data_IF_505372583561
#
_entry.id   IF_505372583561
#
_cell.length_a   1.000
_cell.length_b   1.000
_cell.length_c   1.000
_cell.angle_alpha   90.00
_cell.angle_beta   90.00
_cell.angle_gamma   90.00
#
_symmetry.space_group_name_H-M   'P 1'
#
loop_
_entity.id
_entity.type
_entity.pdbx_description
1 polymer ?
#
# COMPACT_ATOMS: atom_id res chain seq x y z
N UNK A 1 -103.20 13.82 67.09
CA UNK A 1 -101.81 13.27 67.74
C UNK A 1 -101.13 14.19 67.07
N UNK A 2 -100.54 15.06 68.02
CA UNK A 2 -98.79 15.31 67.83
C UNK A 2 -98.12 15.83 66.40
N UNK A 3 -97.88 17.19 65.73
CA UNK A 3 -97.03 18.39 66.39
C UNK A 3 -95.72 17.48 65.54
N UNK A 4 -95.17 18.39 65.15
CA UNK A 4 -93.97 19.55 65.19
C UNK A 4 -93.57 19.97 63.51
N UNK A 5 -93.75 21.43 62.81
CA UNK A 5 -92.92 22.64 62.54
C UNK A 5 -91.91 22.67 62.98
N UNK A 6 -90.52 22.48 62.10
CA UNK A 6 -90.11 24.44 62.34
C UNK A 6 -88.99 23.91 60.69
N UNK A 7 -88.59 25.61 60.38
CA UNK A 7 -88.11 26.17 59.64
C UNK A 7 -86.87 26.37 59.82
N UNK A 8 -86.01 27.65 58.55
CA UNK A 8 -84.75 28.22 58.52
C UNK A 8 -83.80 27.28 57.41
N UNK A 9 -83.09 27.93 56.69
CA UNK A 9 -82.79 29.59 56.23
C UNK A 9 -81.50 29.26 55.22
N UNK A 10 -81.86 30.03 54.18
CA UNK A 10 -80.86 30.38 53.07
C UNK A 10 -79.59 30.77 54.21
N UNK A 11 -78.25 30.60 53.72
CA UNK A 11 -76.90 31.29 53.96
C UNK A 11 -75.98 30.97 52.85
N UNK A 12 -75.53 31.64 52.12
CA UNK A 12 -74.46 31.81 51.18
C UNK A 12 -72.98 31.26 51.86
N UNK A 13 -72.58 30.32 51.20
CA UNK A 13 -71.16 30.16 51.46
C UNK A 13 -70.34 30.87 50.52
N UNK A 14 -68.87 31.29 51.24
CA UNK A 14 -68.03 32.20 50.41
C UNK A 14 -66.98 31.00 49.80
N UNK A 15 -66.61 31.85 48.74
CA UNK A 15 -65.69 30.98 48.07
C UNK A 15 -63.95 30.94 49.02
N UNK A 16 -63.32 29.60 48.76
CA UNK A 16 -62.21 29.59 49.37
C UNK A 16 -60.49 29.61 48.70
N UNK A 17 -60.34 30.91 48.42
CA UNK A 17 -59.57 31.04 47.60
C UNK A 17 -57.76 30.78 48.88
N UNK A 18 -57.41 29.79 48.06
CA UNK A 18 -56.05 29.00 49.00
C UNK A 18 -55.46 27.81 48.31
N UNK A 19 -55.85 27.02 47.25
CA UNK A 19 -56.23 25.88 46.83
C UNK A 19 -55.01 26.01 45.14
N UNK A 20 -54.78 27.24 44.67
CA UNK A 20 -54.32 27.53 43.38
C UNK A 20 -52.47 27.42 43.93
N UNK A 21 -52.68 28.13 45.12
CA UNK A 21 -51.00 28.71 45.71
C UNK A 21 -50.01 27.08 45.71
N UNK A 22 -50.58 26.32 46.18
CA UNK A 22 -50.01 24.88 46.20
C UNK A 22 -49.73 24.19 44.87
N UNK A 23 -50.79 24.12 44.14
CA UNK A 23 -50.84 23.60 42.93
C UNK A 23 -49.84 24.16 41.88
N UNK A 24 -49.58 25.80 42.02
CA UNK A 24 -48.64 26.05 41.10
C UNK A 24 -47.56 26.06 41.04
N UNK A 25 -47.05 25.71 42.39
CA UNK A 25 -46.01 25.31 43.38
C UNK A 25 -45.13 24.06 42.28
N UNK A 26 -46.31 23.20 42.79
CA UNK A 26 -45.92 21.90 41.86
C UNK A 26 -45.50 21.83 41.12
N UNK A 27 -46.18 22.66 40.20
CA UNK A 27 -46.08 22.65 38.70
C UNK A 27 -44.55 23.67 38.19
N UNK A 28 -44.35 24.59 39.04
CA UNK A 28 -42.97 25.02 38.68
C UNK A 28 -41.86 23.91 38.80
N UNK A 29 -42.42 23.17 40.46
CA UNK A 29 -41.07 22.48 40.36
C UNK A 29 -40.95 20.96 39.50
N UNK A 30 -42.02 20.51 38.82
CA UNK A 30 -42.04 19.75 37.66
C UNK A 30 -41.39 19.85 36.37
N UNK A 31 -41.73 21.38 36.23
CA UNK A 31 -41.39 22.11 35.02
C UNK A 31 -39.53 22.06 35.33
N UNK A 32 -39.01 22.75 37.00
CA UNK A 32 -37.51 22.61 36.72
C UNK A 32 -36.93 21.44 36.56
N UNK A 33 -37.46 20.66 37.10
CA UNK A 33 -37.05 18.99 37.37
C UNK A 33 -36.43 18.26 35.54
N UNK A 34 -37.99 18.94 35.06
CA UNK A 34 -37.98 18.51 33.85
C UNK A 34 -36.72 19.21 33.17
N UNK A 35 -36.80 20.24 33.08
CA UNK A 35 -35.38 21.37 32.88
C UNK A 35 -34.05 21.22 33.17
N UNK A 36 -33.92 20.31 34.14
CA UNK A 36 -32.79 20.14 34.69
C UNK A 36 -32.41 18.37 34.00
N UNK A 37 -33.67 17.32 34.02
CA UNK A 37 -33.44 16.53 33.19
C UNK A 37 -32.63 16.46 31.92
N UNK A 38 -33.40 17.25 31.49
CA UNK A 38 -33.13 18.29 29.29
C UNK A 38 -31.94 18.45 29.49
N UNK A 39 -31.10 19.27 30.57
CA UNK A 39 -30.16 19.94 30.49
C UNK A 39 -28.90 18.89 31.27
N UNK A 40 -29.32 18.05 32.31
CA UNK A 40 -28.29 16.96 31.99
C UNK A 40 -28.10 16.26 31.02
N UNK A 41 -29.39 15.82 30.13
CA UNK A 41 -29.24 15.39 28.89
C UNK A 41 -28.36 15.77 27.92
N UNK A 42 -28.58 17.37 27.92
CA UNK A 42 -28.05 17.72 27.05
C UNK A 42 -26.73 18.10 27.09
N UNK A 43 -25.83 17.87 28.01
CA UNK A 43 -24.57 17.84 28.42
C UNK A 43 -23.95 16.78 28.60
N UNK A 44 -24.38 15.21 28.26
CA UNK A 44 -24.25 14.13 27.83
C UNK A 44 -23.26 14.48 26.48
N UNK A 45 -22.67 14.80 26.36
CA UNK A 45 -22.08 15.40 24.92
C UNK A 45 -21.77 13.66 24.29
N UNK A 46 -22.23 14.10 23.14
CA UNK A 46 -21.92 12.93 21.85
C UNK A 46 -20.17 13.42 21.79
N UNK A 47 -18.96 12.00 23.06
CA UNK A 47 -18.02 12.29 22.57
C UNK A 47 -17.83 11.39 21.27
N UNK A 48 -17.56 12.46 20.12
CA UNK A 48 -17.23 11.99 18.80
C UNK A 48 -15.43 11.53 18.81
N UNK A 49 -15.11 9.84 19.30
CA UNK A 49 -14.23 9.29 19.35
C UNK A 49 -13.02 9.89 18.50
N UNK A 50 -11.95 10.52 18.65
CA UNK A 50 -10.90 10.64 17.75
C UNK A 50 -10.89 9.85 17.16
N UNK A 51 -9.94 10.00 15.84
CA UNK A 51 -9.65 9.54 14.72
C UNK A 51 -9.01 8.06 15.04
N UNK A 52 -7.75 8.72 15.63
CA UNK A 52 -6.59 7.46 16.65
C UNK A 52 -7.43 6.39 17.51
N UNK A 53 -8.59 6.85 18.48
CA UNK A 53 -9.30 5.81 18.82
C UNK A 53 -10.18 4.87 18.11
N UNK A 54 -11.13 5.26 16.75
CA UNK A 54 -11.31 4.82 16.23
C UNK A 54 -10.25 3.81 15.61
N UNK A 55 -9.11 4.23 14.92
CA UNK A 55 -8.10 3.29 14.38
C UNK A 55 -7.82 2.39 15.19
N UNK A 56 -7.55 2.48 16.54
CA UNK A 56 -6.47 1.65 17.43
C UNK A 56 -7.65 0.62 17.89
N UNK A 57 -9.40 0.99 17.88
CA UNK A 57 -10.50 0.27 18.31
C UNK A 57 -10.51 -0.68 16.83
N UNK A 58 -10.58 -0.64 15.96
CA UNK A 58 -10.59 -1.08 14.39
C UNK A 58 -9.33 -2.16 14.31
N UNK A 59 -8.35 -1.80 14.55
CA UNK A 59 -7.15 -2.55 14.85
C UNK A 59 -7.06 -3.88 15.66
N UNK A 60 -7.51 -3.02 16.77
CA UNK A 60 -7.46 -4.40 18.07
C UNK A 60 -8.77 -4.83 18.18
N UNK A 61 -9.99 -5.08 16.97
CA UNK A 61 -11.02 -5.51 16.85
C UNK A 61 -10.93 -6.73 15.80
N UNK A 62 -9.80 -6.50 14.87
CA UNK A 62 -8.76 -7.02 13.39
C UNK A 62 -8.42 -8.20 13.95
N UNK A 63 -7.38 -7.75 15.10
CA UNK A 63 -6.51 -8.88 15.56
C UNK A 63 -6.94 -9.41 15.94
N UNK A 64 -8.32 -9.45 17.16
CA UNK A 64 -9.10 -10.36 17.80
C UNK A 64 -9.73 -11.68 17.11
N UNK A 65 -9.88 -11.38 16.00
CA UNK A 65 -10.40 -12.48 15.17
C UNK A 65 -9.99 -12.36 13.64
N UNK A 66 -9.35 -13.00 13.36
CA UNK A 66 -8.21 -13.27 12.26
C UNK A 66 -9.09 -14.25 11.04
N UNK A 67 -10.23 -14.93 11.93
CA UNK A 67 -10.91 -16.41 10.76
C UNK A 67 -11.48 -15.61 9.35
N UNK A 68 -11.54 -14.46 9.20
CA UNK A 68 -11.88 -14.01 8.00
C UNK A 68 -10.67 -14.53 6.88
N UNK A 69 -9.64 -14.68 7.24
CA UNK A 69 -8.54 -14.77 6.64
C UNK A 69 -8.33 -16.34 6.63
N UNK A 70 -9.17 -17.43 6.80
CA UNK A 70 -8.93 -18.72 7.40
C UNK A 70 -9.15 -19.48 5.96
N UNK A 71 -9.61 -19.13 5.12
CA UNK A 71 -9.86 -19.24 3.55
C UNK A 71 -8.28 -18.35 2.80
N UNK A 72 -7.78 -17.54 3.14
CA UNK A 72 -6.55 -17.24 2.41
C UNK A 72 -5.67 -17.92 2.28
N UNK A 73 -5.47 -18.52 0.93
CA UNK A 73 -4.28 -19.51 0.41
C UNK A 73 -3.45 -18.41 0.27
N UNK A 74 -1.93 -18.62 0.79
CA UNK A 74 -0.44 -18.01 0.21
C UNK A 74 -0.70 -17.81 -1.30
N UNK A 75 -0.06 -16.57 -1.81
CA UNK A 75 0.16 -16.80 -3.14
C UNK A 75 0.73 -17.95 -4.08
N UNK A 76 0.08 -18.87 -4.86
CA UNK A 76 1.14 -20.11 -5.29
C UNK A 76 2.48 -19.44 -6.25
N UNK A 77 3.23 -19.97 -6.40
CA UNK A 77 4.44 -20.28 -7.18
C UNK A 77 3.45 -19.99 -8.91
N UNK A 78 2.86 -20.29 -9.28
CA UNK A 78 2.22 -20.47 -10.63
C UNK A 78 1.51 -19.13 -10.62
N UNK A 79 0.84 -18.79 -9.75
CA UNK A 79 0.46 -17.65 -9.57
C UNK A 79 1.62 -15.64 -10.48
N UNK A 80 2.73 -16.68 -9.52
CA UNK A 80 4.08 -15.50 -9.87
C UNK A 80 4.27 -15.65 -11.44
N UNK A 81 4.67 -16.37 -11.83
CA UNK A 81 4.48 -17.12 -13.20
C UNK A 81 4.23 -16.88 -14.33
N UNK A 82 2.42 -17.20 -13.78
CA UNK A 82 1.47 -16.20 -14.75
C UNK A 82 1.37 -14.57 -14.46
N UNK A 83 1.34 -14.09 -13.37
CA UNK A 83 1.83 -12.42 -13.53
C UNK A 83 2.91 -12.18 -14.42
N UNK A 84 4.24 -12.71 -14.44
CA UNK A 84 5.05 -11.90 -15.64
C UNK A 84 4.77 -12.75 -16.84
N UNK A 85 3.87 -14.19 -17.28
CA UNK A 85 3.49 -14.03 -18.39
C UNK A 85 2.35 -13.02 -19.16
N UNK A 86 1.93 -12.48 -18.26
CA UNK A 86 1.13 -11.26 -18.89
C UNK A 86 1.76 -10.49 -18.86
N UNK A 87 2.66 -9.68 -17.78
CA UNK A 87 3.54 -8.82 -18.12
C UNK A 87 4.80 -8.94 -19.70
N UNK A 88 4.90 -9.77 -19.92
CA UNK A 88 6.01 -10.46 -21.11
C UNK A 88 4.95 -10.05 -22.32
N UNK A 89 3.02 -10.52 -21.97
CA UNK A 89 2.41 -9.92 -23.85
C UNK A 89 2.36 -8.34 -23.46
N UNK A 90 2.50 -7.99 -22.21
CA UNK A 90 1.91 -6.35 -22.75
C UNK A 90 3.56 -5.74 -22.76
N UNK A 91 4.55 -6.08 -22.69
CA UNK A 91 6.06 -5.88 -23.28
C UNK A 91 5.79 -5.84 -24.70
N UNK A 92 5.60 -6.90 -25.11
CA UNK A 92 5.38 -7.26 -26.52
C UNK A 92 3.93 -5.59 -27.51
N UNK A 93 3.55 -5.81 -26.74
CA UNK A 93 2.21 -4.94 -26.96
C UNK A 93 2.61 -3.48 -27.39
N UNK A 94 3.80 -3.59 -25.87
CA UNK A 94 4.66 -2.16 -25.68
C UNK A 94 5.73 -1.77 -27.07
N UNK A 95 6.80 -2.47 -27.40
CA UNK A 95 7.41 -2.44 -28.14
C UNK A 95 8.68 -2.49 -27.27
N UNK A 96 8.50 -3.30 -25.96
CA UNK A 96 10.02 -3.16 -25.41
C UNK A 96 10.42 -4.37 -25.20
N UNK A 97 11.26 -4.62 -25.12
CA UNK A 97 12.80 -5.87 -24.61
C UNK A 97 12.63 -6.54 -23.36
N UNK A 98 12.73 -5.31 -22.44
CA UNK A 98 12.46 -5.91 -21.01
C UNK A 98 11.65 -5.01 -20.14
N UNK A 99 11.47 -5.07 -18.72
CA UNK A 99 10.66 -4.39 -17.66
C UNK A 99 12.10 -4.96 -16.56
N UNK A 100 12.45 -3.67 -15.93
CA UNK A 100 13.31 -4.02 -14.81
C UNK A 100 12.39 -3.26 -13.39
N UNK A 101 13.07 -3.87 -12.39
CA UNK A 101 12.77 -3.45 -10.85
C UNK A 101 13.43 -3.91 -10.70
N UNK A 102 13.63 -3.03 -9.21
CA UNK A 102 14.37 -4.16 -7.82
C UNK A 102 13.64 -4.13 -6.79
N UNK A 103 13.81 -4.49 -5.87
CA UNK A 103 13.69 -4.62 -4.51
C UNK A 103 12.22 -4.21 -3.67
N UNK A 104 11.26 -4.54 -3.45
CA UNK A 104 10.35 -3.46 -3.06
C UNK A 104 8.67 -4.15 -3.75
N UNK A 105 7.68 -3.09 -3.92
CA UNK A 105 6.18 -3.90 -4.24
C UNK A 105 6.01 -4.25 -4.90
N UNK A 106 6.92 -3.78 -6.27
CA UNK A 106 6.63 -4.40 -8.01
C UNK A 106 7.09 -5.74 -7.95
N UNK A 107 8.46 -6.03 -7.12
CA UNK A 107 9.49 -7.11 -7.17
C UNK A 107 8.64 -8.16 -6.17
N UNK A 108 8.22 -7.91 -4.85
CA UNK A 108 7.10 -8.46 -4.49
C UNK A 108 6.30 -9.54 -4.75
N UNK A 109 5.24 -8.44 -5.85
CA UNK A 109 4.45 -8.65 -6.63
C UNK A 109 4.74 -9.49 -8.21
N UNK A 110 5.66 -9.64 -8.45
CA UNK A 110 6.45 -10.88 -9.33
C UNK A 110 6.97 -11.58 -8.93
N UNK A 111 8.41 -11.73 -8.22
CA UNK A 111 9.13 -12.31 -7.85
C UNK A 111 9.11 -13.33 -6.35
N UNK A 112 8.05 -12.45 -5.67
CA UNK A 112 8.09 -13.22 -4.03
C UNK A 112 8.89 -12.31 -3.15
N UNK A 113 9.45 -11.73 -3.32
CA UNK A 113 10.57 -10.99 -2.56
C UNK A 113 10.61 -9.41 -2.11
N UNK A 114 10.31 -9.20 -0.60
CA UNK A 114 9.41 -7.80 -0.40
C UNK A 114 11.37 -6.84 -0.64
N UNK A 115 11.39 -6.05 0.09
CA UNK A 115 12.50 -5.04 0.44
C UNK A 115 13.25 -5.98 1.84
N UNK A 116 12.58 -6.03 2.56
CA UNK A 116 12.98 -6.35 3.90
C UNK A 116 13.70 -7.87 3.73
N UNK A 117 13.19 -8.84 2.44
CA UNK A 117 14.05 -9.83 2.75
C UNK A 117 15.16 -9.58 1.98
N UNK A 118 15.76 -8.46 1.32
CA UNK A 118 16.75 -8.17 0.43
C UNK A 118 17.73 -6.97 1.20
N UNK A 119 17.37 -6.47 1.79
CA UNK A 119 17.70 -4.66 2.24
C UNK A 119 18.07 -4.97 3.81
N UNK A 120 18.06 -5.86 4.71
CA UNK A 120 18.05 -5.34 6.10
C UNK A 120 19.75 -5.73 6.03
N UNK A 121 20.63 -5.70 4.69
CA UNK A 121 22.14 -6.15 5.51
C UNK A 121 23.00 -5.15 4.46
N UNK A 122 22.90 -4.77 4.00
CA UNK A 122 23.86 -3.75 2.56
C UNK A 122 23.77 -2.44 2.39
N UNK A 123 24.28 -1.25 2.13
CA UNK A 123 23.96 -0.01 1.77
C UNK A 123 23.93 0.16 0.73
N UNK A 124 22.71 1.25 0.33
CA UNK A 124 21.75 1.55 -0.59
C UNK A 124 22.09 1.36 -2.24
N UNK A 125 23.75 1.41 -2.76
CA UNK A 125 23.97 1.58 -4.19
C UNK A 125 24.25 0.63 -4.41
N UNK A 126 24.49 -0.66 -4.04
CA UNK A 126 24.55 -2.13 -4.88
C UNK A 126 23.37 -1.88 -5.59
N UNK A 127 23.22 -1.69 -7.26
CA UNK A 127 22.16 -2.79 -7.79
C UNK A 127 21.78 -4.06 -7.57
N UNK A 128 20.73 -4.58 -7.07
CA UNK A 128 19.82 -6.04 -7.43
C UNK A 128 18.63 -5.73 -8.31
N UNK A 129 18.69 -5.84 -9.29
CA UNK A 129 18.09 -5.73 -10.42
C UNK A 129 16.73 -7.27 -10.69
N UNK A 130 15.79 -7.63 -11.08
CA UNK A 130 15.01 -8.27 -12.06
C UNK A 130 14.53 -8.06 -12.90
N UNK A 131 14.97 -8.35 -14.22
CA UNK A 131 14.50 -8.00 -15.44
C UNK A 131 13.35 -9.24 -15.65
N UNK A 132 12.53 -8.93 -16.59
CA UNK A 132 11.31 -9.54 -16.94
C UNK A 132 11.60 -9.26 -18.46
N UNK A 133 11.44 -10.20 -19.33
CA UNK A 133 11.90 -10.58 -20.70
C UNK A 133 10.92 -11.10 -21.21
N UNK A 134 9.80 -10.46 -22.79
CA UNK A 134 9.30 -11.34 -23.29
C UNK A 134 9.84 -12.75 -24.23
N UNK A 135 10.00 -13.93 -23.89
CA UNK A 135 10.16 -14.71 -24.93
C UNK A 135 8.84 -15.22 -26.06
N UNK A 136 8.93 -14.78 -26.82
CA UNK A 136 7.85 -15.36 -28.26
C UNK A 136 8.38 -16.53 -28.88
N UNK A 137 7.51 -18.06 -28.70
CA UNK A 137 7.84 -18.90 -29.26
C UNK A 137 7.62 -18.64 -30.62
N UNK A 138 8.04 -20.19 -31.59
CA UNK A 138 7.56 -20.37 -33.02
C UNK A 138 6.16 -20.51 -32.90
N UNK A 139 5.79 -20.86 -32.19
CA UNK A 139 4.44 -21.24 -32.23
C UNK A 139 3.31 -19.42 -31.70
N UNK A 140 3.30 -18.81 -31.82
CA UNK A 140 3.63 -17.44 -31.23
C UNK A 140 2.90 -17.30 -30.08
N UNK A 141 3.12 -18.59 -29.30
CA UNK A 141 2.64 -18.10 -27.65
C UNK A 141 3.95 -17.38 -26.80
N UNK A 142 3.60 -16.36 -26.08
CA UNK A 142 4.33 -15.61 -25.43
C UNK A 142 4.60 -15.74 -23.84
N UNK A 143 5.82 -15.85 -23.73
CA UNK A 143 6.32 -16.67 -22.27
C UNK A 143 7.77 -15.52 -21.05
N UNK A 144 7.28 -14.98 -19.70
CA UNK A 144 8.25 -14.57 -19.52
C UNK A 144 9.86 -15.17 -19.06
N UNK A 145 10.83 -15.07 -19.83
CA UNK A 145 12.21 -15.09 -19.01
C UNK A 145 12.31 -13.99 -17.75
N UNK A 146 12.86 -14.42 -16.47
CA UNK A 146 13.30 -13.55 -15.98
C UNK A 146 14.76 -14.17 -15.19
N UNK A 147 15.26 -13.07 -15.03
CA UNK A 147 16.82 -12.72 -15.05
C UNK A 147 16.95 -12.17 -14.09
N UNK A 148 18.47 -11.98 -13.46
CA UNK A 148 18.70 -10.94 -12.42
C UNK A 148 20.31 -10.17 -12.46
N UNK A 149 20.19 -9.38 -11.87
CA UNK A 149 21.67 -8.55 -11.62
C UNK A 149 21.82 -8.61 -10.08
N UNK A 150 23.00 -8.94 -9.94
CA UNK A 150 23.25 -9.20 -8.27
C UNK A 150 24.81 -8.60 -8.83
N UNK A 151 25.19 -8.19 -7.37
CA UNK A 151 26.80 -8.93 -6.94
C UNK A 151 27.31 -9.69 -6.67
N UNK A 152 28.44 -9.93 -7.22
CA UNK A 152 29.33 -11.41 -7.31
C UNK A 152 29.19 -12.09 -5.55
N UNK A 153 29.32 -11.66 -4.67
CA UNK A 153 29.82 -11.94 -3.44
C UNK A 153 28.08 -12.51 -2.63
N UNK A 154 27.27 -11.45 -3.62
CA UNK A 154 26.02 -11.68 -3.32
C UNK A 154 25.18 -13.11 -3.91
N UNK A 155 25.63 -13.46 -5.29
CA UNK A 155 24.89 -14.56 -5.77
C UNK A 155 24.39 -15.70 -4.87
N UNK A 156 25.17 -16.57 -4.51
CA UNK A 156 24.51 -17.73 -3.14
C UNK A 156 23.68 -16.97 -2.55
N UNK A 157 23.28 -15.40 -1.99
CA UNK A 157 22.25 -15.68 -1.39
C UNK A 157 20.94 -15.42 -2.22
N UNK A 158 21.15 -14.77 -3.28
CA UNK A 158 20.23 -14.46 -4.46
C UNK A 158 19.46 -15.90 -4.62
N UNK A 159 20.57 -17.16 -4.94
CA UNK A 159 19.83 -18.37 -5.05
C UNK A 159 19.13 -18.67 -4.07
N UNK A 160 19.39 -18.34 -2.56
CA UNK A 160 18.69 -18.59 -1.42
C UNK A 160 16.91 -18.00 -1.17
N UNK A 161 16.93 -17.36 -1.85
CA UNK A 161 15.72 -16.36 -1.64
C UNK A 161 13.95 -17.22 -2.34
N UNK A 162 14.75 -17.82 -2.63
CA UNK A 162 13.41 -18.68 -2.96
C UNK A 162 12.18 -18.15 -4.13
N UNK A 163 12.88 -17.63 -4.88
CA UNK A 163 12.07 -16.78 -6.12
C UNK A 163 11.34 -17.70 -6.74
N UNK A 164 10.23 -17.57 -7.02
CA UNK A 164 9.46 -18.50 -8.16
C UNK A 164 10.20 -18.60 -9.53
N UNK A 165 10.75 -20.18 -9.80
CA UNK A 165 11.44 -20.09 -10.96
C UNK A 165 10.56 -21.05 -12.29
N UNK A 166 10.81 -21.41 -12.93
CA UNK A 166 10.61 -22.57 -13.87
C UNK A 166 11.73 -23.31 -14.31
N UNK A 167 12.96 -22.88 -13.81
CA UNK A 167 13.79 -23.54 -14.29
C UNK A 167 14.57 -23.35 -12.87
N UNK A 168 15.46 -25.01 -12.95
CA UNK A 168 16.49 -25.03 -11.86
C UNK A 168 17.32 -24.53 -11.06
N UNK A 169 17.65 -23.30 -11.51
CA UNK A 169 18.51 -22.22 -11.56
C UNK A 169 17.89 -20.49 -11.80
N UNK A 170 18.77 -19.84 -11.22
CA UNK A 170 17.96 -18.50 -11.64
C UNK A 170 19.09 -18.17 -12.28
N UNK A 171 18.57 -17.26 -13.24
CA UNK A 171 19.54 -16.60 -14.61
C UNK A 171 19.84 -15.43 -14.13
N UNK A 172 21.56 -15.61 -13.57
CA UNK A 172 21.82 -14.49 -12.86
C UNK A 172 23.08 -13.70 -13.01
N UNK A 173 23.31 -12.28 -13.51
CA UNK A 173 24.40 -12.04 -14.42
C UNK A 173 24.82 -11.41 -12.84
N UNK A 174 26.20 -11.92 -12.73
CA UNK A 174 27.36 -11.09 -11.52
C UNK A 174 28.13 -10.14 -12.12
N UNK A 175 27.94 -8.64 -11.07
CA UNK A 175 29.38 -8.04 -11.43
C UNK A 175 30.22 -7.76 -10.21
N UNK A 176 31.11 -7.50 -10.67
CA UNK A 176 32.49 -7.11 -9.66
C UNK A 176 32.64 -5.96 -8.93
N UNK A 177 32.55 -5.35 -7.70
CA UNK A 177 32.55 -4.46 -7.16
C UNK A 177 33.40 -3.15 -7.77
N UNK A 178 34.03 -3.18 -8.87
CA UNK A 178 34.89 -2.57 -9.86
C UNK A 178 34.37 -2.57 -11.01
N UNK A 179 33.26 -2.90 -11.15
CA UNK A 179 33.16 -2.97 -12.72
C UNK A 179 31.66 -1.73 -12.80
N UNK A 180 30.96 -1.56 -14.06
CA UNK A 180 29.62 -0.84 -13.84
C UNK A 180 28.72 -1.66 -14.30
N UNK A 181 27.64 -2.00 -12.86
CA UNK A 181 26.70 -3.25 -13.20
C UNK A 181 25.85 -2.73 -14.10
N UNK A 182 25.75 -1.54 -14.80
CA UNK A 182 24.39 -1.73 -15.97
C UNK A 182 26.03 -1.96 -17.41
N UNK A 183 26.72 -1.67 -17.59
CA UNK A 183 28.03 -2.10 -18.42
C UNK A 183 27.81 -3.92 -18.76
N UNK A 184 28.18 -4.54 -17.78
CA UNK A 184 28.24 -5.53 -17.53
C UNK A 184 26.77 -5.78 -17.71
N UNK A 185 25.33 -5.62 -17.34
CA UNK A 185 24.20 -6.22 -17.71
C UNK A 185 23.91 -5.83 -18.83
N UNK A 186 24.11 -5.23 -20.28
CA UNK A 186 24.06 -4.59 -21.40
C UNK A 186 25.12 -5.61 -22.29
N UNK A 187 26.41 -6.17 -21.93
CA UNK A 187 27.25 -6.92 -22.55
C UNK A 187 27.01 -8.60 -21.77
N UNK A 188 26.21 -8.22 -21.32
CA UNK A 188 25.92 -9.73 -20.73
C UNK A 188 24.95 -10.44 -21.87
N UNK A 189 25.03 -12.20 -21.75
CA UNK A 189 23.98 -12.75 -22.44
C UNK A 189 22.64 -12.94 -22.64
N UNK A 190 21.79 -12.05 -21.51
CA UNK A 190 20.62 -11.66 -22.01
C UNK A 190 20.57 -10.96 -22.43
N UNK A 191 21.30 -9.83 -22.88
CA UNK A 191 21.19 -8.54 -24.43
C UNK A 191 22.24 -8.91 -25.18
N UNK A 192 22.78 -9.87 -25.89
CA UNK A 192 23.71 -10.10 -26.28
C UNK A 192 22.89 -10.35 -28.43
N UNK A 193 21.54 -10.92 -28.21
CA UNK A 193 20.96 -10.61 -29.65
C UNK A 193 20.43 -9.30 -30.01
N UNK A 194 20.71 -8.14 -29.34
CA UNK A 194 20.78 -6.98 -29.38
C UNK A 194 22.07 -6.01 -29.83
N UNK A 195 23.52 -6.99 -29.66
CA UNK A 195 24.61 -6.09 -29.97
C UNK A 195 25.12 -7.80 -30.92
N UNK A 196 24.13 -7.90 -31.86
CA UNK A 196 25.14 -8.43 -33.02
C UNK A 196 24.51 -7.64 -34.67
N UNK A 197 26.09 -8.38 -35.08
CA UNK A 197 26.60 -7.49 -36.03
C UNK A 197 25.18 -7.35 -37.14
N UNK A 198 24.60 -7.71 -37.32
CA UNK A 198 23.02 -7.44 -38.35
C UNK A 198 22.25 -6.84 -38.01
N UNK A 199 22.31 -5.66 -37.03
CA UNK A 199 21.73 -4.78 -36.71
C UNK A 199 21.81 -4.52 -35.12
N UNK A 200 22.88 -3.54 -34.83
CA UNK A 200 23.13 -2.78 -33.84
C UNK A 200 21.93 -2.21 -33.23
N UNK A 201 20.75 -2.31 -31.93
CA UNK A 201 19.59 -1.09 -31.70
C UNK A 201 20.08 -1.54 -30.08
N UNK A 202 19.84 -0.57 -29.48
CA UNK A 202 20.18 -0.69 -28.01
C UNK A 202 18.43 -1.19 -27.32
N UNK A 203 18.50 -2.05 -26.50
CA UNK A 203 17.27 -2.72 -25.98
C UNK A 203 16.30 -1.70 -25.33
N UNK A 204 14.91 -1.54 -25.31
CA UNK A 204 13.98 -0.69 -24.98
C UNK A 204 13.78 -1.51 -23.77
N UNK A 205 13.89 -1.34 -22.77
CA UNK A 205 13.46 -1.30 -21.41
C UNK A 205 12.89 -0.26 -20.76
N UNK A 206 11.42 -0.76 -20.13
CA UNK A 206 10.52 -0.08 -19.55
C UNK A 206 11.25 -0.31 -17.95
N UNK A 207 11.30 0.74 -17.58
CA UNK A 207 11.64 0.55 -15.89
C UNK A 207 10.60 0.58 -14.41
N UNK A 208 10.64 0.04 -13.68
CA UNK A 208 9.31 0.39 -12.60
C UNK A 208 9.52 1.73 -11.83
N UNK A 209 8.14 2.37 -11.60
CA UNK A 209 8.55 3.55 -10.88
C UNK A 209 9.01 3.83 -9.87
N UNK A 210 8.90 2.71 -8.95
CA UNK A 210 9.42 2.92 -7.64
C UNK A 210 11.08 2.72 -7.62
N UNK A 211 11.74 2.24 -9.03
CA UNK A 211 13.09 2.37 -9.63
C UNK A 211 13.89 3.47 -8.63
N UNK A 212 14.35 2.99 -7.63
CA UNK A 212 15.52 4.67 -7.68
C UNK A 212 16.33 5.21 -8.23
N UNK A 213 15.94 6.34 -8.79
CA UNK A 213 16.52 7.70 -9.40
C UNK A 213 18.10 7.76 -9.58
N UNK A 214 19.03 7.30 -8.75
CA UNK A 214 20.22 6.91 -9.00
C UNK A 214 20.83 5.60 -9.95
N UNK A 215 20.07 4.64 -9.93
CA UNK A 215 19.82 3.74 -10.25
C UNK A 215 18.89 3.78 -12.05
N UNK A 216 18.21 4.89 -12.25
CA UNK A 216 17.68 5.23 -13.25
C UNK A 216 18.63 5.89 -14.04
N UNK A 217 18.80 7.33 -13.39
CA UNK A 217 19.99 7.92 -14.06
C UNK A 217 21.59 7.03 -14.49
N UNK A 218 22.23 5.83 -13.39
CA UNK A 218 23.24 5.23 -13.88
C UNK A 218 22.99 4.26 -15.31
N UNK A 219 21.58 4.12 -16.23
CA UNK A 219 21.34 3.43 -16.91
C UNK A 219 21.41 4.67 -18.47
N UNK A 220 21.01 5.62 -18.48
CA UNK A 220 21.16 6.47 -19.34
C UNK A 220 22.23 7.03 -19.95
N UNK A 221 23.33 6.62 -19.39
CA UNK A 221 24.65 6.96 -19.98
C UNK A 221 25.42 6.17 -20.76
N UNK A 222 25.08 6.16 -22.10
CA UNK A 222 26.10 5.47 -22.81
C UNK A 222 27.57 5.34 -22.58
N UNK A 223 28.23 3.93 -22.78
CA UNK A 223 29.59 4.09 -22.24
C UNK A 223 30.73 4.65 -22.85
N UNK A 224 30.46 5.18 -23.69
CA UNK A 224 31.70 6.18 -24.08
C UNK A 224 31.84 8.11 -24.06
N UNK A 225 30.85 8.59 -23.00
CA UNK A 225 30.48 10.06 -23.13
C UNK A 225 31.56 10.11 -21.60
N UNK A 226 32.82 10.58 -21.59
CA UNK A 226 33.46 11.22 -20.52
C UNK A 226 32.91 12.44 -20.39
N UNK A 227 32.49 13.21 -19.64
CA UNK A 227 32.01 14.95 -19.39
C UNK A 227 33.11 15.33 -20.15
N UNK A 228 33.18 15.78 -21.44
CA UNK A 228 34.31 17.41 -21.69
C UNK A 228 34.33 18.04 -20.71
N UNK A 229 35.44 18.30 -20.10
CA UNK A 229 35.72 19.85 -19.54
C UNK A 229 35.85 20.38 -20.09
N UNK A 230 34.69 21.54 -20.89
CA UNK A 230 34.59 22.81 -20.95
C UNK A 230 35.32 23.69 -19.88
N UNK A 231 36.12 24.22 -20.34
CA UNK A 231 37.17 25.20 -19.29
C UNK A 231 36.32 26.78 -19.50
N UNK A 232 35.62 26.68 -18.16
CA UNK A 232 34.91 27.94 -17.90
C UNK A 232 36.25 29.00 -18.31
N UNK A 233 35.90 29.54 -18.78
CA UNK A 233 36.61 31.00 -19.19
C UNK A 233 35.74 31.91 -18.24
N UNK A 234 37.03 32.34 -17.67
CA UNK A 234 36.74 33.81 -16.01
C UNK A 234 35.79 34.81 -16.42
N UNK A 235 34.87 34.93 -16.08
CA UNK A 235 33.89 36.19 -16.09
C UNK A 235 34.93 38.06 -15.83
N UNK A 236 34.60 38.16 -16.93
CA UNK A 236 35.36 39.98 -16.33
C UNK A 236 34.14 40.86 -16.36
#
# INVERSE_FOLDING_TARGET
MLTKVITQSIRSFPRPCHYDSVRRSWLFIAVITVLLVWHLRAQVGTNNPSLQEVQKCAIDNAHADLSFLDSAKPIQTDEFLERRDRLARALVVADADAFVLEPGYTFQYYGNISQTDWEPWEPEERPFLMLILPIVSPSGHISAKTAFLAPHFEEGRVRMLGIPSREDDLDIVIWEEHWDPYATLFESRIFASFNSTTGRRAPRLVVDEELRDFISRGRARPPNKEPSRSGGTPCR
#
